data_IF_436652019052
#
_entry.id   IF_436652019052
#
_cell.length_a   1.000
_cell.length_b   1.000
_cell.length_c   1.000
_cell.angle_alpha   90.00
_cell.angle_beta   90.00
_cell.angle_gamma   90.00
#
_symmetry.space_group_name_H-M   'P 1'
#
loop_
_entity.id
_entity.type
_entity.pdbx_description
1 polymer ?
#
# COMPACT_ATOMS: atom_id res chain seq x y z
N UNK A 1 2.27 -33.81 7.57
CA UNK A 1 1.12 -33.32 7.22
C UNK A 1 1.08 -31.90 8.31
N UNK A 2 1.07 -32.26 9.52
CA UNK A 2 0.75 -31.01 11.03
C UNK A 2 2.36 -30.25 10.25
N UNK A 3 4.15 -30.27 9.75
CA UNK A 3 5.09 -30.24 9.76
C UNK A 3 4.75 -29.25 8.11
N UNK A 4 4.15 -29.72 7.40
CA UNK A 4 3.42 -28.98 6.15
C UNK A 4 2.53 -27.72 6.32
N UNK A 5 1.70 -27.55 7.24
CA UNK A 5 0.80 -26.44 8.05
C UNK A 5 1.40 -25.28 8.24
N UNK A 6 2.38 -26.03 9.55
CA UNK A 6 3.36 -25.21 9.82
C UNK A 6 4.52 -23.97 8.88
N UNK A 7 5.29 -25.05 7.92
CA UNK A 7 6.03 -24.34 6.73
C UNK A 7 4.83 -23.40 6.17
N UNK A 8 3.71 -23.87 5.42
CA UNK A 8 2.93 -23.20 4.44
C UNK A 8 2.53 -21.08 5.27
N UNK A 9 2.41 -22.13 6.81
CA UNK A 9 2.04 -20.60 7.60
C UNK A 9 3.39 -19.91 7.86
N UNK A 10 4.40 -20.10 8.53
CA UNK A 10 5.44 -19.25 8.22
C UNK A 10 6.11 -18.97 7.15
N UNK A 11 6.13 -19.02 5.71
CA UNK A 11 6.19 -19.26 4.52
C UNK A 11 5.28 -17.79 3.96
N UNK A 12 4.26 -18.05 4.17
CA UNK A 12 3.26 -16.79 3.75
C UNK A 12 3.25 -15.80 4.48
N UNK A 13 3.13 -16.17 5.82
CA UNK A 13 3.01 -14.61 6.72
C UNK A 13 4.91 -14.45 6.67
N UNK A 14 5.96 -14.53 6.61
CA UNK A 14 7.86 -14.19 5.58
C UNK A 14 7.25 -13.29 4.02
N UNK A 15 6.49 -13.93 3.16
CA UNK A 15 6.03 -13.60 2.10
C UNK A 15 5.27 -11.86 2.20
N UNK A 16 3.93 -12.36 2.96
CA UNK A 16 2.99 -11.46 3.26
C UNK A 16 4.14 -10.41 4.06
N UNK A 17 4.63 -10.18 5.25
CA UNK A 17 5.15 -9.78 5.78
C UNK A 17 6.55 -8.86 4.94
N UNK A 18 7.04 -9.51 4.28
CA UNK A 18 8.16 -8.92 3.31
C UNK A 18 7.59 -7.86 2.25
N UNK A 19 6.72 -7.85 1.65
CA UNK A 19 6.01 -7.32 0.55
C UNK A 19 5.37 -6.23 1.45
N UNK A 20 4.57 -5.66 2.58
CA UNK A 20 4.35 -5.32 3.70
C UNK A 20 5.33 -4.15 4.02
N UNK A 21 6.90 -4.80 4.93
CA UNK A 21 8.26 -3.93 4.90
C UNK A 21 9.02 -3.00 3.92
N UNK A 22 8.83 -3.58 2.88
CA UNK A 22 9.29 -2.62 1.77
C UNK A 22 9.22 -0.94 1.66
N UNK A 23 9.90 -0.14 1.68
CA UNK A 23 9.82 1.13 1.90
C UNK A 23 9.10 1.70 0.95
N UNK A 24 7.94 1.78 1.15
CA UNK A 24 6.45 2.40 -0.04
C UNK A 24 5.61 3.34 0.95
N UNK A 25 4.81 4.27 0.33
CA UNK A 25 4.08 5.18 0.15
C UNK A 25 3.09 4.69 0.79
N UNK A 26 2.83 3.56 1.26
CA UNK A 26 2.13 3.47 2.26
C UNK A 26 2.35 3.43 3.75
N UNK A 27 3.72 2.37 3.67
CA UNK A 27 4.45 2.03 4.61
C UNK A 27 5.08 3.49 5.16
N UNK A 28 5.13 4.95 4.51
CA UNK A 28 5.51 5.61 5.31
C UNK A 28 4.83 6.73 5.32
N UNK A 29 3.57 6.60 4.91
CA UNK A 29 2.10 7.34 5.34
C UNK A 29 1.87 7.05 6.87
N UNK A 30 1.72 5.70 6.73
CA UNK A 30 1.55 4.96 8.13
C UNK A 30 2.61 5.34 9.30
N UNK A 31 3.89 5.12 9.46
CA UNK A 31 4.95 5.95 10.52
C UNK A 31 4.10 7.47 10.36
N UNK A 32 4.65 8.30 9.64
CA UNK A 32 4.25 9.53 9.39
C UNK A 32 2.79 9.47 10.02
N UNK A 33 1.68 9.12 10.04
CA UNK A 33 0.29 9.39 10.94
C UNK A 33 0.52 8.95 12.18
N UNK A 34 1.07 7.99 12.53
CA UNK A 34 1.32 6.97 13.58
C UNK A 34 2.20 7.57 14.62
N UNK A 35 3.35 8.52 14.39
CA UNK A 35 4.34 9.46 14.69
C UNK A 35 3.23 10.97 15.26
N UNK A 36 2.59 11.17 14.01
CA UNK A 36 1.73 12.73 14.12
C UNK A 36 0.64 12.40 15.50
N UNK A 37 0.07 11.20 15.69
CA UNK A 37 -1.02 10.76 16.62
C UNK A 37 -0.39 10.85 17.89
N UNK A 38 -0.61 11.41 18.97
CA UNK A 38 -0.70 11.05 20.18
C UNK A 38 -1.77 10.04 20.67
N UNK A 39 -2.75 10.09 20.71
CA UNK A 39 -3.73 9.17 21.19
C UNK A 39 -3.86 7.65 19.91
N UNK A 40 -3.78 6.40 20.71
CA UNK A 40 -4.30 5.35 19.85
C UNK A 40 -3.35 5.67 18.51
N UNK A 41 -2.05 5.97 18.17
CA UNK A 41 -1.33 5.68 17.09
C UNK A 41 -1.25 4.17 16.60
N UNK A 42 -1.61 2.89 17.23
CA UNK A 42 -1.50 1.84 17.27
C UNK A 42 -2.28 1.21 16.12
N UNK A 43 -3.70 2.05 16.33
CA UNK A 43 -4.79 1.15 15.67
C UNK A 43 -4.78 2.21 14.05
N UNK A 44 -3.72 3.17 13.52
CA UNK A 44 -3.69 3.97 12.52
C UNK A 44 -3.14 2.86 11.58
N UNK A 45 -2.50 1.63 11.87
CA UNK A 45 -1.79 0.62 10.89
C UNK A 45 -3.29 -0.38 10.58
N UNK A 46 -3.95 -0.46 11.34
CA UNK A 46 -4.95 -1.01 11.18
C UNK A 46 -5.93 -0.56 10.51
N UNK A 47 -6.35 0.46 10.81
CA UNK A 47 -7.40 1.19 9.49
C UNK A 47 -6.42 1.46 8.26
N UNK A 48 -5.32 1.72 7.96
CA UNK A 48 -5.07 1.87 6.60
C UNK A 48 -4.81 0.61 6.07
N UNK A 49 -3.92 -0.81 7.00
CA UNK A 49 -4.26 -1.86 6.00
C UNK A 49 -5.99 -2.32 5.56
N UNK A 50 -6.58 -2.47 6.31
CA UNK A 50 -8.17 -2.50 6.03
C UNK A 50 -8.86 -1.76 4.92
N UNK A 51 -8.75 -0.33 4.75
CA UNK A 51 -8.73 0.24 3.44
C UNK A 51 -8.07 -0.10 2.30
N UNK A 52 -6.91 -0.55 2.84
CA UNK A 52 -5.99 -0.72 1.56
C UNK A 52 -6.79 -2.16 0.90
N UNK A 53 -6.55 -3.02 1.59
CA UNK A 53 -7.55 -4.59 1.22
C UNK A 53 -8.71 -4.55 0.87
N UNK A 54 -9.65 -3.95 1.39
CA UNK A 54 -11.02 -3.50 0.78
C UNK A 54 -11.08 -2.96 -0.80
N UNK A 55 -10.03 -1.86 -1.20
CA UNK A 55 -9.80 -1.49 -2.61
C UNK A 55 -9.00 -2.75 -3.35
N UNK A 56 -8.32 -3.29 -2.83
CA UNK A 56 -7.79 -4.71 -3.59
C UNK A 56 -8.81 -5.74 -3.92
N UNK A 57 -9.58 -5.98 -2.32
CA UNK A 57 -10.86 -6.79 -2.64
C UNK A 57 -11.69 -6.70 -3.97
N UNK A 58 -11.90 -5.66 -3.77
CA UNK A 58 -13.16 -5.08 -5.21
C UNK A 58 -12.10 -5.09 -6.50
N UNK A 59 -11.26 -4.49 -6.84
CA UNK A 59 -10.40 -4.86 -8.03
C UNK A 59 -10.25 -6.35 -8.50
N UNK A 60 -9.92 -7.51 -7.24
CA UNK A 60 -10.29 -8.95 -7.56
C UNK A 60 -11.43 -9.17 -7.89
N UNK A 61 -12.11 -9.04 -7.46
CA UNK A 61 -13.98 -9.07 -7.59
C UNK A 61 -13.80 -8.79 -9.19
N UNK A 62 -13.38 -7.41 -9.50
CA UNK A 62 -13.80 -6.82 -10.77
C UNK A 62 -13.21 -7.46 -12.03
N UNK A 63 -11.33 -7.85 -11.34
CA UNK A 63 -10.99 -9.11 -12.40
C UNK A 63 -11.38 -10.52 -12.62
N UNK A 64 -12.34 -10.93 -11.43
CA UNK A 64 -13.07 -12.09 -11.73
C UNK A 64 -14.32 -12.51 -12.52
N UNK A 65 -14.75 -10.73 -12.64
CA UNK A 65 -16.00 -11.19 -13.62
C UNK A 65 -15.41 -10.58 -14.35
N UNK A 66 -14.36 -10.70 -15.34
CA UNK A 66 -14.30 -10.53 -16.36
C UNK A 66 -13.75 -9.12 -16.95
N UNK A 67 -13.25 -8.20 -16.57
CA UNK A 67 -12.74 -7.03 -16.31
C UNK A 67 -10.98 -7.29 -17.28
N UNK A 68 -10.93 -8.70 -16.45
CA UNK A 68 -9.63 -8.66 -17.04
C UNK A 68 -9.17 -8.22 -19.34
N UNK A 69 -10.14 -8.50 -19.63
CA UNK A 69 -10.47 -8.25 -21.05
C UNK A 69 -10.27 -6.79 -21.64
N UNK A 70 -10.76 -6.13 -20.34
CA UNK A 70 -10.31 -4.40 -20.44
C UNK A 70 -8.80 -4.40 -20.08
N UNK A 71 -8.28 -5.04 -18.80
CA UNK A 71 -6.88 -4.66 -18.83
C UNK A 71 -5.75 -5.15 -19.70
N UNK A 72 -6.47 -6.32 -20.90
CA UNK A 72 -5.36 -6.39 -21.64
C UNK A 72 -5.32 -5.73 -22.93
N UNK A 73 -5.60 -4.32 -23.07
CA UNK A 73 -5.21 -3.68 -23.80
C UNK A 73 -4.58 -2.24 -23.25
N UNK A 74 -3.49 -2.47 -24.33
CA UNK A 74 -2.16 -1.71 -24.21
C UNK A 74 -2.27 -0.21 -23.87
N UNK A 75 -3.47 0.48 -24.74
CA UNK A 75 -3.82 1.69 -24.42
C UNK A 75 -3.91 2.15 -23.12
N UNK A 76 -5.02 0.88 -22.28
CA UNK A 76 -5.67 1.21 -20.86
C UNK A 76 -4.66 1.21 -19.86
N UNK A 77 -3.64 -0.12 -20.02
CA UNK A 77 -2.18 -0.53 -19.26
C UNK A 77 -1.36 0.75 -19.20
N UNK A 78 -1.14 1.14 -20.14
CA UNK A 78 -0.09 2.54 -20.09
C UNK A 78 -0.79 3.65 -19.84
N UNK A 79 -2.02 4.19 -19.63
CA UNK A 79 -2.80 5.18 -19.26
C UNK A 79 -3.30 4.94 -17.74
N UNK A 80 -3.80 3.71 -16.83
CA UNK A 80 -3.34 3.35 -16.18
C UNK A 80 -1.76 3.84 -15.14
N UNK A 81 -0.63 2.80 -15.75
CA UNK A 81 0.46 2.99 -15.14
C UNK A 81 1.00 4.19 -14.88
N UNK A 82 0.87 4.93 -16.08
CA UNK A 82 1.46 6.67 -16.37
C UNK A 82 0.64 7.25 -15.03
N UNK A 83 -0.85 7.38 -15.26
CA UNK A 83 -1.58 8.32 -13.95
C UNK A 83 -0.73 7.75 -12.81
N UNK A 84 -0.77 6.19 -12.13
CA UNK A 84 -0.54 5.71 -11.13
C UNK A 84 1.07 6.45 -10.86
N UNK A 85 2.29 6.15 -11.96
CA UNK A 85 3.55 6.91 -11.54
C UNK A 85 3.47 8.48 -11.35
N UNK A 86 2.51 9.23 -12.06
CA UNK A 86 2.47 10.60 -11.82
C UNK A 86 2.01 10.66 -10.36
N UNK A 87 1.05 9.71 -9.99
CA UNK A 87 0.39 9.95 -8.34
C UNK A 87 1.97 9.91 -7.65
N UNK A 88 2.36 8.45 -7.80
CA UNK A 88 3.31 7.90 -6.96
C UNK A 88 4.48 8.91 -7.06
N UNK A 89 5.03 10.11 -7.78
CA UNK A 89 5.98 11.19 -7.72
C UNK A 89 5.17 12.19 -6.89
N UNK A 90 4.18 12.47 -7.23
CA UNK A 90 3.43 13.70 -6.37
C UNK A 90 3.18 13.08 -4.86
N UNK A 91 3.20 12.03 -4.37
CA UNK A 91 3.25 11.42 -3.14
C UNK A 91 4.52 11.65 -2.59
N UNK A 92 5.48 11.37 -3.11
CA UNK A 92 6.74 11.57 -3.14
C UNK A 92 7.62 13.37 -3.04
N UNK A 93 6.53 13.97 -3.59
CA UNK A 93 7.22 15.38 -3.51
C UNK A 93 6.20 15.44 -2.28
N UNK A 94 5.54 15.68 -2.03
CA UNK A 94 4.48 15.74 -0.79
C UNK A 94 5.11 15.38 0.17
N UNK A 95 5.34 14.48 0.54
CA UNK A 95 6.56 13.77 1.46
C UNK A 95 7.86 15.07 2.32
N UNK A 96 8.57 15.04 0.72
CA UNK A 96 9.48 16.21 0.49
C UNK A 96 9.74 17.45 1.37
N UNK A 97 8.10 18.04 0.29
CA UNK A 97 7.66 18.94 0.63
C UNK A 97 7.65 19.40 2.34
N UNK A 98 6.81 18.22 3.58
CA UNK A 98 6.35 18.17 4.26
C UNK A 98 7.57 18.52 5.65
N UNK A 99 8.08 17.45 5.35
CA UNK A 99 9.62 17.22 5.95
C UNK A 99 10.73 18.65 5.85
N UNK A 100 10.42 19.37 4.33
CA UNK A 100 11.00 20.94 4.26
C UNK A 100 10.22 21.94 5.56
N UNK A 101 8.80 22.22 5.07
CA UNK A 101 8.08 23.12 6.27
C UNK A 101 7.85 22.52 7.61
N UNK A 102 8.45 21.04 7.98
CA UNK A 102 8.83 20.84 9.18
C UNK A 102 9.85 21.42 10.26
N UNK A 103 10.90 21.62 8.74
CA UNK A 103 11.70 22.56 9.93
C UNK A 103 12.17 23.72 9.93
N UNK A 104 10.85 24.19 9.44
CA UNK A 104 10.89 26.02 9.67
C UNK A 104 9.77 26.13 10.42
N UNK A 105 9.18 25.29 11.37
CA UNK A 105 8.12 25.05 12.42
C UNK A 105 9.09 25.17 13.67
N UNK A 106 10.18 24.91 14.17
CA UNK A 106 10.61 25.16 15.29
C UNK A 106 11.35 26.36 15.40
#
# INVERSE_FOLDING_TARGET
MFTILIVIFVFSMIVALSGALVPGPLLTYTIIKTLETSKRGYLVGFWVILGHALIEMIIIVGILMGFSVILTNHIVVKAIGTAGGAFLIYMGMDIVIKIIKRNYKT
#
